data_IF_561481109517
#
_entry.id   IF_561481109517
#
_cell.length_a   1.000
_cell.length_b   1.000
_cell.length_c   1.000
_cell.angle_alpha   90.00
_cell.angle_beta   90.00
_cell.angle_gamma   90.00
#
_symmetry.space_group_name_H-M   'P 1'
#
loop_
_entity.id
_entity.type
_entity.pdbx_description
1 polymer ?
#
# COMPACT_ATOMS: atom_id res chain seq x y z
N UNK A 1 10.36 9.59 -9.67
CA UNK A 1 9.35 10.13 -9.41
C UNK A 1 8.59 8.86 -8.78
N UNK A 2 7.14 9.09 -8.22
CA UNK A 2 6.45 8.01 -7.94
C UNK A 2 5.71 7.26 -9.22
N UNK A 3 4.87 8.31 -10.02
CA UNK A 3 4.23 7.83 -11.37
C UNK A 3 5.06 6.89 -12.12
N UNK A 4 6.55 7.34 -12.19
CA UNK A 4 7.37 6.53 -13.21
C UNK A 4 7.50 5.24 -12.51
N UNK A 5 8.09 5.69 -11.23
CA UNK A 5 8.16 4.00 -9.85
C UNK A 5 7.08 3.25 -10.31
N UNK A 6 5.92 3.48 -10.39
CA UNK A 6 4.79 2.58 -10.29
C UNK A 6 4.37 2.63 -11.87
N UNK A 7 4.82 2.98 -12.61
CA UNK A 7 4.38 2.32 -13.79
C UNK A 7 5.28 1.70 -14.96
N UNK A 8 6.89 1.65 -14.20
CA UNK A 8 8.08 0.90 -14.39
C UNK A 8 7.97 -0.74 -13.65
N UNK A 9 6.90 -0.69 -12.32
CA UNK A 9 6.98 -2.38 -12.12
C UNK A 9 6.28 -2.84 -12.80
N UNK A 10 7.41 -3.78 -13.03
CA UNK A 10 6.86 -4.92 -14.27
C UNK A 10 5.72 -5.70 -13.62
N UNK A 11 5.64 -5.87 -12.32
CA UNK A 11 4.01 -6.96 -11.68
C UNK A 11 3.89 -5.97 -10.36
N UNK A 12 2.57 -5.07 -10.50
CA UNK A 12 2.06 -4.84 -9.21
C UNK A 12 1.75 -6.10 -8.32
N UNK A 13 1.73 -6.42 -7.34
CA UNK A 13 0.86 -7.34 -6.23
C UNK A 13 -0.60 -7.03 -6.05
N UNK A 14 -1.24 -8.38 -7.04
CA UNK A 14 -2.98 -7.93 -6.99
C UNK A 14 -3.19 -8.07 -5.66
N UNK A 15 -3.01 -8.36 -4.92
CA UNK A 15 -3.49 -7.94 -3.07
C UNK A 15 -3.00 -6.79 -2.66
N UNK A 16 -2.40 -5.79 -3.11
CA UNK A 16 -2.19 -5.12 -3.00
C UNK A 16 -3.66 -4.12 -2.76
N UNK A 17 -4.40 -4.23 -3.23
CA UNK A 17 -6.21 -4.01 -3.64
C UNK A 17 -6.51 -4.10 -1.82
N UNK A 18 -5.99 -5.00 -1.19
CA UNK A 18 -6.24 -5.85 -0.07
C UNK A 18 -6.08 -4.67 1.20
N UNK A 19 -5.12 -3.67 0.71
CA UNK A 19 -4.20 -2.93 1.88
C UNK A 19 -5.92 -1.90 1.94
N UNK A 20 -6.03 -1.53 3.42
CA UNK A 20 -7.37 -0.87 3.60
C UNK A 20 -7.43 -0.17 4.79
N UNK A 21 -7.70 0.43 5.63
CA UNK A 21 -8.04 1.44 6.87
C UNK A 21 -6.90 2.73 6.47
N UNK A 22 -6.37 3.26 7.70
CA UNK A 22 -5.95 5.01 7.45
C UNK A 22 -4.42 4.82 8.22
N UNK A 23 -4.05 5.76 7.09
CA UNK A 23 -2.57 5.71 6.98
C UNK A 23 -1.90 7.30 6.86
N UNK A 24 -1.08 7.80 7.77
CA UNK A 24 -1.28 9.59 7.45
C UNK A 24 -2.24 10.37 8.03
N UNK A 25 -3.28 9.65 8.76
CA UNK A 25 -4.79 10.33 8.88
C UNK A 25 -5.52 10.58 7.68
N UNK A 26 -5.51 9.67 6.44
CA UNK A 26 -6.50 9.30 5.28
C UNK A 26 -6.52 7.88 5.25
N UNK A 27 -7.68 7.70 4.91
CA UNK A 27 -8.38 6.40 4.18
C UNK A 27 -7.56 5.88 3.20
N UNK A 28 -7.22 4.76 2.83
CA UNK A 28 -6.04 4.41 1.27
C UNK A 28 -7.65 4.50 0.82
N UNK A 29 -8.84 3.47 0.66
CA UNK A 29 -9.72 3.44 0.25
C UNK A 29 -10.38 4.56 -0.32
N UNK A 30 -10.81 5.96 -0.33
CA UNK A 30 -11.49 7.15 -0.43
C UNK A 30 -10.48 7.55 -1.29
N UNK A 31 -8.82 7.33 -1.81
CA UNK A 31 -7.76 7.84 -2.42
C UNK A 31 -8.98 8.10 -3.74
N UNK A 32 -8.95 8.71 -4.57
CA UNK A 32 -9.56 8.65 -6.44
C UNK A 32 -8.12 8.76 -6.98
N UNK A 33 -6.91 9.19 -6.57
CA UNK A 33 -5.96 9.34 -7.41
C UNK A 33 -5.46 8.11 -7.72
N UNK A 34 -5.16 7.37 -8.93
CA UNK A 34 -4.39 6.14 -9.05
C UNK A 34 -3.31 5.83 -8.18
N UNK A 35 -1.85 7.15 -8.57
CA UNK A 35 -0.87 6.73 -8.11
C UNK A 35 -0.60 7.29 -6.69
N UNK A 36 -1.75 8.59 -5.96
CA UNK A 36 -1.16 8.48 -4.74
C UNK A 36 -2.19 7.54 -3.74
N UNK A 37 -3.16 7.00 -4.12
CA UNK A 37 -3.83 5.38 -3.74
C UNK A 37 -2.08 4.36 -3.43
N UNK A 38 -1.52 3.89 -4.72
CA UNK A 38 0.11 3.00 -4.60
C UNK A 38 0.95 3.78 -3.58
N UNK A 39 0.92 5.22 -3.63
CA UNK A 39 2.12 5.58 -2.50
C UNK A 39 1.37 5.52 -1.26
N UNK A 40 0.42 5.61 -0.58
CA UNK A 40 -0.33 5.46 0.51
C UNK A 40 -0.52 3.49 0.93
N UNK A 41 -0.80 2.91 -0.20
CA UNK A 41 -0.62 1.55 -0.10
C UNK A 41 0.85 1.25 0.20
N UNK A 42 2.26 1.41 0.04
CA UNK A 42 3.82 1.49 0.26
C UNK A 42 3.57 1.74 1.93
N UNK A 43 2.92 3.17 2.01
CA UNK A 43 3.11 3.54 3.31
C UNK A 43 2.72 3.18 4.26
N UNK A 44 1.26 2.43 4.16
CA UNK A 44 0.99 1.31 5.40
C UNK A 44 1.45 -0.31 5.23
N UNK A 45 2.23 -0.63 4.11
CA UNK A 45 2.90 -1.58 4.73
C UNK A 45 4.37 -1.62 5.32
N UNK A 46 4.86 -0.40 5.00
CA UNK A 46 6.20 0.13 5.76
C UNK A 46 5.54 0.65 7.52
N UNK A 47 4.10 1.29 7.65
CA UNK A 47 3.88 1.55 9.18
C UNK A 47 3.60 0.13 10.00
N UNK A 48 3.08 -0.63 9.13
CA UNK A 48 2.70 -2.03 9.68
C UNK A 48 4.30 -2.71 9.89
N UNK A 49 5.06 -2.71 9.03
CA UNK A 49 6.61 -3.44 9.49
C UNK A 49 7.02 -2.59 10.44
N UNK A 50 7.01 -1.21 10.95
CA UNK A 50 7.31 -0.65 12.27
C UNK A 50 6.41 -0.66 13.28
N UNK A 51 5.73 -0.82 13.19
CA UNK A 51 4.44 -1.43 14.37
C UNK A 51 4.88 -3.01 14.54
N UNK A 52 6.28 -3.72 13.99
CA UNK A 52 6.57 -5.26 14.44
C UNK A 52 5.09 -6.42 13.75
N UNK A 53 3.92 -6.19 12.76
CA UNK A 53 3.63 -6.92 12.55
C UNK A 53 3.96 -7.81 11.86
N UNK A 54 3.43 -8.86 11.68
CA UNK A 54 4.30 -10.42 10.99
C UNK A 54 4.21 -10.54 9.60
N UNK A 55 5.15 -10.69 8.34
CA UNK A 55 5.27 -10.67 7.04
C UNK A 55 4.00 -11.20 6.74
N UNK A 56 3.25 -12.14 6.93
CA UNK A 56 1.88 -13.22 6.65
C UNK A 56 0.68 -12.31 6.74
N UNK A 57 1.19 -11.04 7.95
CA UNK A 57 -0.20 -9.80 8.15
C UNK A 57 0.10 -8.60 7.29
N UNK A 58 1.17 -8.79 6.98
CA UNK A 58 1.33 -7.53 5.80
C UNK A 58 1.35 -8.09 4.40
N UNK A 59 1.77 -9.06 4.29
CA UNK A 59 1.08 -9.59 2.67
C UNK A 59 0.25 -9.85 2.67
N UNK A 60 -0.87 -9.80 3.80
CA UNK A 60 -2.29 -10.33 3.54
C UNK A 60 -2.76 -11.83 2.93
N UNK A 61 -1.90 -12.69 3.48
CA UNK A 61 -2.39 -14.02 3.60
C UNK A 61 -2.89 -14.68 4.16
N UNK A 62 -3.85 -15.23 3.84
CA UNK A 62 -5.18 -16.10 5.14
C UNK A 62 -3.77 -17.34 5.64
#
# INVERSE_FOLDING_TARGET
DFKTFFAKAPRLNPDRKKITGVVCGIRVEDIKEKTMREIRYLDKLIDELAKGKSMEKIMRKA
#
